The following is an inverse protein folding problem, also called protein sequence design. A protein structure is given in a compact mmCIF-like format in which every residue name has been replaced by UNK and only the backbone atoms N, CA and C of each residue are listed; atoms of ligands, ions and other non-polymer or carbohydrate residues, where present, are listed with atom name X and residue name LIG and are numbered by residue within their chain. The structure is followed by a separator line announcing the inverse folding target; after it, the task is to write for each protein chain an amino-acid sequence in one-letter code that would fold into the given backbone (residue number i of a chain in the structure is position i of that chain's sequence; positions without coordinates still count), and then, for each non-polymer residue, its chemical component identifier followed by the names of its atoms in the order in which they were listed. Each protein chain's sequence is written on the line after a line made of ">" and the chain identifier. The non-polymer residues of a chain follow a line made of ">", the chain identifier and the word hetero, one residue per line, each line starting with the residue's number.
data_IF_892529025375
#
_entry.id   IF_892529025375
#
_cell.length_a   1.000
_cell.length_b   1.000
_cell.length_c   1.000
_cell.angle_alpha   90.00
_cell.angle_beta   90.00
_cell.angle_gamma   90.00
#
_symmetry.space_group_name_H-M   'P 1'
#
loop_
_entity.id
_entity.type
_entity.pdbx_description
1 polymer ?
#
# COMPACT_ATOMS: atom_id res chain seq x y z
N UNK A 1 9.44 6.34 -19.54
CA UNK A 1 9.24 5.16 -18.21
C UNK A 1 7.52 5.01 -17.63
N UNK A 2 7.13 4.15 -17.53
CA UNK A 2 6.06 3.45 -16.73
C UNK A 2 6.61 3.09 -15.01
N UNK A 3 5.46 3.21 -14.03
CA UNK A 3 5.57 2.37 -12.86
C UNK A 3 5.25 0.95 -13.03
N UNK A 4 4.39 0.88 -14.17
CA UNK A 4 3.89 -0.53 -14.34
C UNK A 4 4.30 -1.25 -15.21
N UNK A 5 5.42 -1.29 -16.45
CA UNK A 5 6.39 -1.29 -17.00
C UNK A 5 7.58 -2.13 -16.34
N UNK A 6 7.50 -1.74 -14.95
CA UNK A 6 9.20 -1.94 -13.89
C UNK A 6 8.40 -2.81 -12.87
N UNK A 7 7.27 -3.15 -12.43
CA UNK A 7 6.63 -3.61 -11.50
C UNK A 7 5.70 -4.48 -11.75
N UNK A 8 5.12 -5.27 -13.10
CA UNK A 8 4.79 -5.81 -13.74
C UNK A 8 4.99 -6.61 -15.07
N UNK A 9 4.98 -5.73 -16.41
CA UNK A 9 5.17 -5.98 -17.65
C UNK A 9 6.79 -6.96 -17.41
N UNK A 10 7.31 -6.15 -17.21
CA UNK A 10 8.79 -6.85 -17.32
C UNK A 10 8.79 -8.36 -16.41
N UNK A 11 7.97 -8.10 -15.70
CA UNK A 11 8.32 -9.73 -14.74
C UNK A 11 7.86 -11.02 -15.31
N UNK A 12 6.18 -10.76 -16.18
CA UNK A 12 5.45 -11.37 -16.83
C UNK A 12 6.20 -11.56 -18.03
N UNK A 13 6.71 -10.54 -18.59
CA UNK A 13 7.70 -10.76 -20.16
C UNK A 13 9.20 -11.62 -19.92
N UNK A 14 9.41 -11.78 -18.61
CA UNK A 14 10.60 -12.57 -18.54
C UNK A 14 10.26 -14.13 -17.94
N UNK A 15 9.05 -14.33 -18.26
CA UNK A 15 8.30 -15.31 -17.58
C UNK A 15 7.94 -15.90 -16.42
N UNK A 16 8.04 -14.50 -15.11
CA UNK A 16 7.82 -14.93 -13.88
C UNK A 16 6.21 -14.65 -14.38
N UNK A 17 5.56 -14.70 -14.78
CA UNK A 17 4.23 -15.00 -14.76
C UNK A 17 3.16 -15.70 -13.66
N UNK A 18 3.55 -16.66 -13.25
CA UNK A 18 3.11 -17.53 -11.98
C UNK A 18 3.57 -17.49 -10.72
N UNK A 19 4.54 -16.62 -10.62
CA UNK A 19 5.62 -16.29 -9.39
C UNK A 19 4.51 -15.54 -8.73
N UNK A 20 3.65 -15.80 -7.74
CA UNK A 20 2.90 -14.97 -6.80
C UNK A 20 3.55 -13.51 -6.33
N UNK A 21 2.90 -12.39 -6.29
CA UNK A 21 3.10 -11.00 -6.77
C UNK A 21 2.27 -10.50 -5.34
N UNK A 22 1.23 -10.93 -5.04
CA UNK A 22 0.19 -10.09 -4.20
C UNK A 22 -0.58 -11.24 -3.05
N UNK A 23 -0.23 -10.87 -1.61
CA UNK A 23 -1.26 -11.44 -0.77
C UNK A 23 -2.17 -10.72 -0.27
N UNK A 24 -3.21 -10.95 -0.44
CA UNK A 24 -4.44 -10.36 0.16
C UNK A 24 -4.86 -10.97 1.40
N UNK A 25 -4.47 -10.32 2.46
CA UNK A 25 -5.06 -11.20 4.33
C UNK A 25 -6.11 -9.79 4.91
N UNK A 26 -7.16 -11.12 5.02
CA UNK A 26 -8.71 -10.00 5.63
C UNK A 26 -9.06 -10.79 7.09
N UNK A 27 -9.17 -10.01 7.73
CA UNK A 27 -10.12 -10.11 8.76
C UNK A 27 -11.34 -11.11 8.83
N UNK A 28 -11.26 -11.34 7.75
CA UNK A 28 -12.81 -12.39 7.64
C UNK A 28 -11.95 -13.78 6.77
N UNK A 29 -10.57 -13.49 6.94
CA UNK A 29 -10.39 -14.41 6.41
C UNK A 29 -10.41 -15.28 4.51
N UNK A 30 -11.24 -14.52 3.88
CA UNK A 30 -11.40 -14.06 2.34
C UNK A 30 -10.28 -13.86 1.78
N UNK A 31 -9.22 -13.70 2.20
CA UNK A 31 -7.78 -13.35 1.04
C UNK A 31 -7.49 -14.49 0.20
N UNK A 32 -7.05 -13.86 -0.92
CA UNK A 32 -6.27 -14.91 -1.64
C UNK A 32 -4.72 -14.52 -1.95
N UNK A 33 -3.77 -15.15 -2.80
CA UNK A 33 -3.19 -14.47 -3.24
C UNK A 33 -3.09 -14.66 -4.81
N UNK A 34 -2.42 -13.87 -5.34
CA UNK A 34 -2.11 -13.37 -6.90
C UNK A 34 -1.06 -13.56 -7.61
N UNK A 35 -0.70 -13.85 -8.49
CA UNK A 35 0.34 -14.58 -9.47
C UNK A 35 0.85 -13.19 -10.00
N UNK A 36 2.07 -12.61 -10.87
CA UNK A 36 2.03 -11.68 -11.16
C UNK A 36 1.36 -11.41 -12.27
N UNK A 37 0.84 -12.48 -13.46
CA UNK A 37 0.01 -12.45 -14.74
C UNK A 37 -0.96 -12.03 -14.04
N UNK A 38 -1.68 -12.45 -12.79
CA UNK A 38 -3.25 -12.42 -12.56
C UNK A 38 -3.48 -10.96 -12.18
N UNK A 39 -2.16 -10.05 -11.48
CA UNK A 39 -1.93 -8.85 -11.41
C UNK A 39 -2.02 -8.31 -12.33
N UNK A 40 -1.61 -8.53 -13.24
CA UNK A 40 -1.24 -7.87 -14.28
C UNK A 40 -2.52 -7.10 -15.57
N UNK A 41 -3.18 -8.92 -15.13
CA UNK A 41 -4.60 -8.80 -16.12
C UNK A 41 -5.74 -8.25 -15.22
N UNK A 42 -5.96 -8.47 -13.89
CA UNK A 42 -6.76 -7.06 -13.16
C UNK A 42 -6.30 -5.65 -13.14
N UNK A 43 -4.63 -5.50 -13.25
CA UNK A 43 -4.71 -3.91 -13.59
C UNK A 43 -5.39 -3.56 -15.01
N UNK A 44 -4.86 -4.10 -15.90
CA UNK A 44 -5.51 -4.36 -17.35
C UNK A 44 -6.69 -3.87 -17.84
N UNK A 45 -7.39 -4.46 -16.83
CA UNK A 45 -8.90 -4.46 -16.77
C UNK A 45 -9.60 -3.16 -16.43
N UNK A 46 -8.59 -2.86 -15.07
CA UNK A 46 -9.16 -1.50 -14.46
C UNK A 46 -8.74 -0.47 -15.16
N UNK A 47 -7.49 -0.34 -15.74
CA UNK A 47 -6.99 0.63 -16.96
C UNK A 47 -8.26 0.87 -18.19
N UNK A 48 -8.57 -0.68 -18.31
CA UNK A 48 -9.47 -0.02 -19.76
C UNK A 48 -10.48 0.67 -19.57
N UNK A 49 -11.15 0.20 -18.20
CA UNK A 49 -12.43 0.73 -18.06
C UNK A 49 -12.23 2.53 -17.58
N UNK A 50 -10.82 3.03 -17.04
CA UNK A 50 -10.30 4.47 -17.29
C UNK A 50 -10.52 5.16 -18.23
N UNK A 51 -9.97 4.04 -19.11
CA UNK A 51 -10.04 4.97 -20.43
C UNK A 51 -11.61 5.17 -21.13
N UNK A 52 -12.18 4.08 -21.02
CA UNK A 52 -13.51 4.26 -21.22
C UNK A 52 -14.08 5.30 -20.56
N UNK A 53 -13.96 5.40 -19.56
CA UNK A 53 -14.52 6.52 -18.28
C UNK A 53 -13.99 8.09 -19.05
N UNK A 54 -13.10 7.96 -20.43
CA UNK A 54 -12.43 9.26 -20.63
C UNK A 54 -11.18 9.68 -20.27
N UNK A 55 -10.70 8.76 -18.87
CA UNK A 55 -9.44 9.46 -18.23
C UNK A 55 -8.20 9.50 -19.18
N UNK A 56 -7.36 10.82 -19.17
CA UNK A 56 -5.94 10.82 -19.58
C UNK A 56 -5.15 11.03 -18.94
N UNK A 57 -3.76 10.95 -19.67
CA UNK A 57 -2.39 10.88 -18.92
C UNK A 57 -2.84 12.34 -18.53
N UNK A 58 -2.19 12.65 -16.94
CA UNK A 58 -2.18 13.85 -16.17
C UNK A 58 -3.79 13.95 -15.13
N UNK A 59 -5.29 12.93 -15.54
CA UNK A 59 -6.00 13.18 -14.79
C UNK A 59 -5.78 13.17 -13.11
N UNK A 60 -5.96 13.74 -12.19
CA UNK A 60 -6.12 13.08 -11.52
C UNK A 60 -7.16 12.23 -10.51
N UNK A 61 -7.00 11.30 -10.21
CA UNK A 61 -7.72 9.65 -9.55
C UNK A 61 -7.27 9.40 -7.77
N UNK A 62 -8.38 9.42 -7.63
CA UNK A 62 -8.35 9.38 -5.72
C UNK A 62 -8.84 8.01 -5.79
N UNK A 63 -8.27 7.53 -4.70
CA UNK A 63 -8.14 6.24 -4.09
C UNK A 63 -8.32 6.21 -2.87
N UNK A 64 -9.45 5.92 -2.34
CA UNK A 64 -10.37 5.60 -0.95
C UNK A 64 -10.42 4.53 -0.56
N UNK A 65 -9.91 3.54 -0.09
CA UNK A 65 -10.18 2.14 -0.43
C UNK A 65 -9.90 1.41 1.09
N UNK A 66 -9.95 0.03 1.77
CA UNK A 66 -9.50 -0.75 2.56
C UNK A 66 -8.56 -1.04 2.03
N UNK A 67 -7.23 -1.60 2.50
CA UNK A 67 -6.15 -2.11 2.45
C UNK A 67 -6.27 -3.99 2.39
N UNK A 68 -7.41 -3.93 0.84
CA UNK A 68 -7.83 -5.26 0.25
C UNK A 68 -6.48 -5.13 -1.05
N UNK A 69 -6.50 -6.53 -1.89
CA UNK A 69 -5.71 -6.89 -2.98
C UNK A 69 -5.66 -5.48 -4.18
N UNK A 70 -7.77 -5.10 -3.91
CA UNK A 70 -8.25 -4.42 -5.12
C UNK A 70 -7.26 -2.93 -5.20
N UNK A 71 -6.97 -2.36 -3.76
CA UNK A 71 -6.02 -0.96 -3.62
C UNK A 71 -4.71 -1.22 -4.68
N UNK A 72 -4.39 -1.81 -4.73
CA UNK A 72 -2.90 -2.15 -5.84
C UNK A 72 -3.23 -2.61 -7.13
N UNK A 73 -4.00 -2.86 -7.37
CA UNK A 73 -4.72 -2.66 -8.75
C UNK A 73 -5.20 -1.39 -9.38
N UNK A 74 -5.48 -0.93 -8.61
CA UNK A 74 -6.13 0.48 -8.66
C UNK A 74 -4.91 1.52 -8.78
N UNK A 75 -4.28 1.57 -7.83
CA UNK A 75 -3.31 2.12 -7.99
C UNK A 75 -2.11 1.94 -9.24
N UNK A 76 -2.27 0.84 -9.44
CA UNK A 76 -1.29 0.68 -10.97
C UNK A 76 -2.18 1.11 -12.01
N UNK A 77 -3.85 0.79 -12.14
CA UNK A 77 -4.19 1.19 -13.05
C UNK A 77 -4.17 2.71 -13.63
N UNK A 78 -4.24 3.81 -12.58
CA UNK A 78 -3.72 5.30 -12.71
C UNK A 78 -2.50 5.03 -13.40
N UNK A 79 -1.69 4.47 -12.83
CA UNK A 79 -0.31 4.46 -13.34
C UNK A 79 -0.02 4.10 -14.94
N UNK A 80 -0.88 3.06 -14.87
CA UNK A 80 -1.20 2.15 -16.48
C UNK A 80 -1.46 3.36 -17.22
N UNK A 81 -2.58 3.98 -17.14
CA UNK A 81 -3.21 4.85 -18.03
C UNK A 81 -2.52 6.53 -18.31
N UNK A 82 -1.19 6.23 -16.99
CA UNK A 82 -0.57 7.74 -17.35
C UNK A 82 -1.28 8.62 -16.37
N UNK A 83 -2.50 7.96 -15.68
CA UNK A 83 -2.81 9.36 -14.79
C UNK A 83 -2.26 9.72 -13.21
N UNK A 84 -2.50 10.39 -12.43
CA UNK A 84 -2.15 10.80 -11.13
C UNK A 84 -2.54 10.38 -10.14
N UNK A 85 -2.38 9.35 -9.14
CA UNK A 85 -3.16 8.53 -8.01
C UNK A 85 -2.92 9.79 -7.10
N UNK A 86 -4.41 10.01 -6.16
CA UNK A 86 -4.56 10.48 -4.99
C UNK A 86 -4.73 9.68 -3.79
N UNK A 87 -3.87 8.93 -3.26
CA UNK A 87 -3.82 8.08 -2.07
C UNK A 87 -4.49 8.73 -1.24
N UNK A 88 -5.68 8.41 -0.81
CA UNK A 88 -6.24 8.84 0.68
C UNK A 88 -6.16 7.96 1.70
N UNK A 89 -6.17 8.16 3.06
CA UNK A 89 -5.85 7.38 4.61
C UNK A 89 -7.56 6.95 4.39
N UNK A 90 -7.75 5.42 4.26
CA UNK A 90 -8.89 5.18 4.41
C UNK A 90 -10.05 5.32 5.80
N UNK A 91 -9.37 5.88 6.94
CA UNK A 91 -9.98 6.11 8.41
C UNK A 91 -10.51 8.10 8.25
N UNK A 92 -9.84 8.84 7.38
CA UNK A 92 -10.58 9.39 6.83
C UNK A 92 -12.12 10.00 6.83
N UNK A 93 -12.13 11.05 7.43
CA UNK A 93 -13.38 11.57 7.42
C UNK A 93 -13.82 12.25 5.98
N UNK A 94 -15.51 12.58 5.72
CA UNK A 94 -15.76 12.86 4.06
C UNK A 94 -14.79 14.34 3.76
N UNK A 95 -14.62 15.42 4.92
CA UNK A 95 -14.01 16.65 4.76
C UNK A 95 -12.44 16.36 4.29
N UNK A 96 -12.09 15.74 4.84
CA UNK A 96 -10.41 15.20 5.04
C UNK A 96 -10.53 14.84 3.32
N UNK A 97 -11.04 13.87 3.33
CA UNK A 97 -11.47 13.52 1.42
C UNK A 97 -11.71 14.73 1.12
N UNK A 98 -12.63 14.84 1.06
CA UNK A 98 -13.02 16.26 -0.39
C UNK A 98 -11.84 17.28 -0.66
N UNK A 99 -11.32 17.71 0.57
CA UNK A 99 -10.49 18.78 0.83
C UNK A 99 -9.47 18.39 -0.33
N UNK A 100 -8.88 17.34 -0.02
CA UNK A 100 -7.64 16.41 -0.93
C UNK A 100 -8.47 16.20 -2.41
N UNK A 101 -9.08 15.86 -2.58
CA UNK A 101 -9.80 15.52 -3.88
C UNK A 101 -9.92 17.15 -4.63
N UNK A 102 -10.54 17.87 -3.93
CA UNK A 102 -10.98 19.39 -4.27
C UNK A 102 -9.66 19.83 -5.37
N UNK A 103 -8.14 19.62 -4.30
CA UNK A 103 -7.33 20.63 -4.10
C UNK A 103 -6.39 20.12 -5.75
N UNK A 104 -6.89 18.57 -5.79
CA UNK A 104 -5.83 18.13 -6.55
C UNK A 104 -6.89 18.22 -7.96
N UNK A 105 -8.57 18.53 -7.84
CA UNK A 105 -9.16 18.44 -8.53
C UNK A 105 -9.56 17.04 -9.43
N UNK A 106 -9.46 15.76 -8.86
CA UNK A 106 -9.71 14.57 -8.58
C UNK A 106 -10.92 14.75 -9.89
N UNK A 107 -10.76 13.63 -11.02
CA UNK A 107 -12.23 13.56 -12.01
C UNK A 107 -13.12 12.34 -11.73
N UNK A 108 -11.90 11.31 -10.87
CA UNK A 108 -12.60 9.63 -10.92
C UNK A 108 -12.15 9.60 -8.95
N UNK A 109 -13.03 8.46 -8.58
CA UNK A 109 -12.93 7.93 -7.46
C UNK A 109 -12.78 6.30 -7.76
N UNK A 110 -11.61 5.52 -6.98
CA UNK A 110 -11.86 4.50 -6.47
C UNK A 110 -12.09 4.13 -4.85
N UNK A 111 -13.48 3.44 -4.59
CA UNK A 111 -13.48 3.27 -3.11
C UNK A 111 -14.16 1.60 -3.17
N UNK A 112 -15.00 1.68 -1.79
CA UNK A 112 -15.73 0.11 -1.65
C UNK A 112 -16.79 0.54 -1.14
N UNK A 113 -17.88 -0.35 -1.00
CA UNK A 113 -18.78 0.12 0.21
C UNK A 113 -18.65 -0.21 1.33
N UNK A 114 -17.71 -1.00 1.94
CA UNK A 114 -17.38 -1.22 3.42
C UNK A 114 -15.96 -1.75 3.27
N UNK A 115 -15.40 -1.91 4.49
CA UNK A 115 -14.39 -2.96 4.80
C UNK A 115 -14.86 -3.60 6.24
N UNK A 116 -13.53 -4.22 6.81
CA UNK A 116 -13.77 -5.08 7.72
C UNK A 116 -12.74 -4.63 8.86
N UNK A 117 -12.96 -4.31 10.36
CA UNK A 117 -12.07 -4.14 10.95
C UNK A 117 -12.37 -4.72 12.46
N UNK A 118 -11.73 -5.65 13.23
CA UNK A 118 -12.00 -6.61 14.10
C UNK A 118 -13.20 -6.85 14.29
N UNK A 119 -13.52 -7.79 13.38
CA UNK A 119 -14.50 -8.31 13.04
C UNK A 119 -16.08 -7.80 12.75
N UNK A 120 -15.77 -6.01 12.54
CA UNK A 120 -16.70 -5.51 12.36
C UNK A 120 -16.76 -4.42 11.10
N UNK A 121 -18.14 -4.73 10.52
CA UNK A 121 -18.10 -3.66 9.35
C UNK A 121 -17.79 -2.23 9.72
N UNK A 122 -17.10 -1.49 8.74
CA UNK A 122 -16.69 -0.17 8.82
C UNK A 122 -17.15 0.09 7.62
N UNK A 123 -18.19 1.07 7.65
CA UNK A 123 -18.75 1.84 6.04
C UNK A 123 -17.73 2.85 5.64
N UNK A 124 -17.95 2.55 4.09
CA UNK A 124 -16.76 3.43 3.41
C UNK A 124 -17.21 3.85 2.27
N UNK A 125 -18.56 3.71 1.74
CA UNK A 125 -19.15 4.41 0.59
C UNK A 125 -19.93 5.39 1.32
N UNK A 126 -20.51 6.40 2.33
CA UNK A 126 -21.17 7.47 2.81
C UNK A 126 -19.78 8.00 2.95
N UNK A 127 -18.91 7.96 3.55
CA UNK A 127 -17.51 9.23 3.38
C UNK A 127 -17.34 9.88 2.56
N UNK A 128 -17.21 8.44 1.11
CA UNK A 128 -16.94 9.27 -0.11
C UNK A 128 -18.01 9.44 -0.51
N UNK A 129 -19.57 8.88 -0.64
CA UNK A 129 -20.22 10.11 -1.29
C UNK A 129 -20.62 11.37 -1.02
N UNK A 130 -20.44 11.85 0.64
CA UNK A 130 -20.45 13.10 1.59
C UNK A 130 -19.20 13.68 0.55
N UNK A 131 -17.74 13.35 0.46
CA UNK A 131 -17.28 14.17 -0.08
C UNK A 131 -17.04 14.22 -1.59
N UNK A 132 -17.90 13.50 -2.59
CA UNK A 132 -17.74 13.19 -3.74
C UNK A 132 -19.11 14.57 -4.01
N UNK A 133 -20.24 14.66 -3.27
CA UNK A 133 -21.22 15.62 -3.12
C UNK A 133 -20.00 17.34 -3.27
N UNK A 134 -18.64 17.13 -2.82
CA UNK A 134 -18.04 18.98 -2.62
C UNK A 134 -17.01 18.50 -3.97
N UNK A 135 -17.04 17.84 -4.61
CA UNK A 135 -16.23 17.99 -5.80
C UNK A 135 -16.57 17.84 -7.00
N UNK A 136 -16.86 19.08 -7.20
CA UNK A 136 -17.73 19.36 -8.68
C UNK A 136 -16.87 18.76 -9.93
N UNK A 137 -15.16 18.66 -10.03
CA UNK A 137 -14.49 18.25 -10.97
C UNK A 137 -15.02 16.50 -11.33
N UNK A 138 -15.60 15.42 -10.06
CA UNK A 138 -15.87 14.28 -9.94
C UNK A 138 -16.63 14.03 -10.96
N UNK A 139 -16.37 12.51 -11.50
CA UNK A 139 -17.72 12.16 -12.65
C UNK A 139 -17.69 11.17 -12.38
N UNK A 140 -17.00 10.28 -11.99
CA UNK A 140 -17.15 8.30 -11.76
C UNK A 140 -16.78 8.36 -10.24
N UNK A 141 -17.25 7.02 -9.56
CA UNK A 141 -17.07 6.56 -8.43
C UNK A 141 -17.25 4.90 -8.84
N UNK A 142 -16.15 4.25 -8.84
CA UNK A 142 -15.52 2.81 -9.14
C UNK A 142 -15.80 2.34 -7.36
N UNK A 143 -16.71 1.65 -7.20
CA UNK A 143 -17.33 0.66 -6.09
C UNK A 143 -17.17 -0.83 -6.01
N UNK A 144 -15.88 -0.74 -5.22
CA UNK A 144 -15.41 -2.73 -4.82
C UNK A 144 -16.61 -2.85 -3.86
N UNK A 145 -17.67 -3.72 -4.03
CA UNK A 145 -18.41 -4.48 -3.17
C UNK A 145 -17.26 -5.64 -2.21
N UNK A 146 -16.95 -4.99 -1.09
CA UNK A 146 -16.47 -5.90 -0.23
C UNK A 146 -17.05 -6.13 0.96
N UNK A 147 -18.31 -5.55 1.56
CA UNK A 147 -18.83 -5.80 2.27
C UNK A 147 -20.20 -6.86 2.26
N UNK A 148 -20.76 -6.01 1.17
CA UNK A 148 -21.99 -6.48 0.66
C UNK A 148 -23.15 -5.62 1.35
N UNK A 149 -22.81 -4.51 1.84
CA UNK A 149 -23.79 -3.87 2.80
C UNK A 149 -24.38 -3.14 1.65
N UNK A 150 -25.93 -2.56 1.98
CA UNK A 150 -26.81 -1.62 1.31
C UNK A 150 -26.42 -0.19 0.98
N UNK A 151 -25.84 0.00 0.16
CA UNK A 151 -25.29 1.57 0.15
C UNK A 151 -26.21 2.46 -1.21
N UNK A 152 -26.25 3.91 -0.29
CA UNK A 152 -26.69 4.78 -1.67
C UNK A 152 -26.14 4.33 -3.10
N UNK A 153 -26.79 4.51 -3.91
CA UNK A 153 -26.34 4.88 -5.26
C UNK A 153 -26.62 5.56 -6.34
N UNK A 154 -25.76 6.55 -7.10
CA UNK A 154 -26.04 7.08 -7.95
C UNK A 154 -26.14 7.01 -9.44
N UNK A 155 -26.80 6.54 -10.35
CA UNK A 155 -26.73 6.60 -11.63
C UNK A 155 -26.07 7.49 -12.31
N UNK A 156 -24.83 6.52 -12.95
CA UNK A 156 -24.35 7.22 -14.32
C UNK A 156 -23.51 7.64 -13.24
N UNK A 157 -22.95 7.83 -12.17
CA UNK A 157 -21.93 7.79 -11.33
C UNK A 157 -20.93 6.84 -10.54
N UNK A 158 -22.19 6.15 -9.87
CA UNK A 158 -21.35 4.88 -9.61
C UNK A 158 -21.51 3.56 -10.19
N UNK A 159 -20.34 2.95 -10.27
CA UNK A 159 -20.07 2.15 -10.90
C UNK A 159 -19.25 0.62 -10.30
N UNK A 160 -20.26 -0.43 -10.00
CA UNK A 160 -19.42 -1.81 -9.55
C UNK A 160 -18.55 -2.06 -10.08
N UNK A 161 -17.40 -2.39 -9.07
CA UNK A 161 -16.03 -3.14 -9.86
C UNK A 161 -16.19 -4.42 -10.19
N UNK A 162 -17.26 -5.29 -10.08
CA UNK A 162 -17.40 -6.72 -10.52
C UNK A 162 -17.91 -6.26 -11.37
N UNK A 163 -18.61 -5.41 -11.57
CA UNK A 163 -19.74 -5.86 -13.24
C UNK A 163 -19.06 -4.83 -14.39
N UNK A 164 -18.13 -3.88 -13.79
CA UNK A 164 -17.29 -3.07 -14.97
C UNK A 164 -16.07 -3.41 -15.06
N UNK A 165 -15.57 -3.78 -14.03
CA UNK A 165 -13.81 -4.23 -14.19
C UNK A 165 -13.66 -5.75 -14.08
N UNK A 166 -14.20 -6.56 -14.09
CA UNK A 166 -14.11 -7.88 -14.41
C UNK A 166 -14.51 -9.12 -15.22
N UNK A 167 -15.29 -8.15 -15.69
CA UNK A 167 -16.60 -8.24 -16.84
C UNK A 167 -15.51 -8.50 -17.96
N UNK A 168 -14.43 -7.48 -18.27
CA UNK A 168 -14.51 -6.96 -19.09
C UNK A 168 -12.83 -7.19 -19.75
N UNK A 169 -12.48 -6.85 -21.28
CA UNK A 169 -11.34 -7.86 -21.46
C UNK A 169 -10.26 -6.62 -21.02
N UNK A 170 -9.05 -7.50 -20.87
CA UNK A 170 -7.87 -6.81 -20.12
C UNK A 170 -7.54 -5.39 -21.30
N UNK A 171 -7.33 -4.54 -21.31
CA UNK A 171 -6.48 -4.04 -22.34
C UNK A 171 -5.08 -3.55 -21.91
N UNK A 172 -3.95 -4.14 -22.78
CA UNK A 172 -2.89 -4.72 -22.30
C UNK A 172 -1.72 -3.20 -22.49
N UNK A 173 -2.64 -2.12 -22.97
CA UNK A 173 -1.12 -1.12 -23.29
C UNK A 173 -1.10 -0.61 -21.85
N UNK A 174 0.20 -0.21 -22.10
CA UNK A 174 0.72 0.87 -20.72
C UNK A 174 1.40 2.16 -21.77
N UNK A 175 0.25 3.04 -21.12
CA UNK A 175 1.59 4.38 -21.40
C UNK A 175 2.70 4.78 -21.06
N UNK A 176 3.64 5.05 -22.01
CA UNK A 176 4.92 5.21 -21.93
C UNK A 176 5.10 6.67 -22.04
N UNK A 177 6.04 7.33 -20.75
CA UNK A 177 5.89 8.44 -20.52
C UNK A 177 7.21 9.00 -20.20
N UNK A 178 7.17 10.52 -20.22
CA UNK A 178 8.42 11.18 -19.57
C UNK A 178 9.04 10.59 -18.71
N UNK A 179 10.13 10.66 -17.97
CA UNK A 179 11.01 10.30 -16.44
C UNK A 179 10.23 11.34 -15.30
N UNK A 180 9.78 12.27 -15.79
CA UNK A 180 9.49 13.23 -15.01
C UNK A 180 7.68 13.66 -14.90
N UNK A 181 7.19 12.77 -15.18
CA UNK A 181 5.55 12.74 -15.46
C UNK A 181 5.26 12.23 -14.23
N UNK A 182 4.54 13.38 -13.08
CA UNK A 182 3.57 12.97 -11.71
C UNK A 182 3.38 11.40 -12.23
N UNK A 183 3.15 10.82 -11.26
CA UNK A 183 2.45 9.28 -11.19
C UNK A 183 1.55 9.85 -9.69
N UNK A 184 1.75 10.14 -8.31
CA UNK A 184 1.35 10.35 -7.77
C UNK A 184 0.90 11.40 -6.66
N UNK A 185 0.28 11.65 -6.19
CA UNK A 185 -0.23 13.31 -5.16
C UNK A 185 -0.15 12.52 -3.96
N UNK A 186 0.94 12.59 -2.97
CA UNK A 186 0.69 11.94 -1.30
C UNK A 186 0.37 13.85 -0.35
N UNK A 187 -0.83 13.29 0.31
CA UNK A 187 -1.03 14.62 1.16
C UNK A 187 -0.40 14.71 2.26
N UNK A 188 0.23 16.00 3.17
CA UNK A 188 0.75 15.71 4.30
C UNK A 188 0.04 16.60 5.26
N UNK A 189 -0.03 16.57 6.35
CA UNK A 189 -0.99 17.58 7.42
C UNK A 189 -0.72 19.23 7.22
N UNK A 190 0.42 19.39 6.53
CA UNK A 190 0.98 20.69 6.28
C UNK A 190 1.12 21.44 7.87
N UNK A 191 2.09 22.29 8.01
CA UNK A 191 2.68 23.14 9.03
C UNK A 191 1.78 24.19 8.69
N UNK A 192 0.63 24.97 8.38
CA UNK A 192 -0.59 26.22 7.91
C UNK A 192 -1.91 25.61 8.55
N UNK A 193 -1.94 24.32 8.69
CA UNK A 193 -3.62 23.31 8.75
C UNK A 193 -4.05 22.99 7.65
N UNK A 194 -3.67 23.40 6.75
CA UNK A 194 -4.00 22.90 5.23
C UNK A 194 -3.33 21.23 4.63
N UNK A 195 -3.91 20.63 4.20
CA UNK A 195 -3.04 19.54 3.31
C UNK A 195 -2.14 19.92 2.41
N UNK A 196 -1.20 19.55 2.54
CA UNK A 196 -0.19 19.99 1.38
C UNK A 196 0.48 18.65 0.31
N UNK A 197 -0.45 18.84 -0.93
CA UNK A 197 0.35 17.99 -2.11
C UNK A 197 1.48 17.86 -2.27
N UNK A 198 2.03 16.35 -2.28
CA UNK A 198 3.94 16.64 -2.36
C UNK A 198 3.42 15.59 -4.14
N UNK A 199 4.26 15.87 -4.97
CA UNK A 199 4.05 15.53 -6.50
C UNK A 199 5.24 14.56 -6.28
N UNK A 200 4.96 12.96 -7.09
CA UNK A 200 6.41 12.01 -7.07
C UNK A 200 5.94 11.95 -8.93
N UNK A 201 7.04 11.68 -9.01
CA UNK A 201 6.94 10.99 -10.68
C UNK A 201 7.77 9.98 -10.84
N UNK A 202 7.17 9.05 -12.18
CA UNK A 202 7.22 7.80 -12.07
C UNK A 202 8.77 7.22 -11.90
N UNK A 203 10.05 7.69 -12.34
CA UNK A 203 11.02 7.55 -12.08
C UNK A 203 11.80 7.96 -11.07
N UNK A 204 11.63 9.36 -10.36
CA UNK A 204 11.76 9.38 -8.43
C UNK A 204 11.28 8.13 -8.10
N UNK A 205 9.81 7.71 -8.02
CA UNK A 205 9.19 6.79 -7.42
C UNK A 205 10.23 4.89 -7.37
N UNK A 206 10.53 4.76 -8.48
CA UNK A 206 11.15 3.76 -9.25
C UNK A 206 13.12 3.55 -8.49
N UNK A 207 13.03 4.74 -8.35
CA UNK A 207 14.85 4.79 -8.18
C UNK A 207 14.81 4.84 -6.78
N UNK A 208 14.30 5.54 -5.92
CA UNK A 208 14.19 5.92 -4.70
C UNK A 208 13.91 4.41 -4.11
N UNK A 209 12.55 3.83 -4.14
CA UNK A 209 11.93 2.65 -3.69
C UNK A 209 12.63 1.42 -3.77
N UNK A 210 13.32 1.56 -5.19
CA UNK A 210 14.55 0.00 -5.40
C UNK A 210 15.50 0.34 -4.49
N UNK A 211 15.96 1.45 -4.83
CA UNK A 211 17.38 1.63 -3.82
C UNK A 211 17.31 1.36 -2.30
N UNK A 212 15.96 1.88 -1.92
CA UNK A 212 15.87 1.58 -0.47
C UNK A 212 15.76 0.26 -0.39
N UNK A 213 14.60 -0.56 -0.83
CA UNK A 213 14.15 -2.20 -0.69
C UNK A 213 15.80 -2.87 -1.32
N UNK A 214 16.41 -2.31 -2.18
CA UNK A 214 17.17 -3.32 -2.68
C UNK A 214 18.50 -3.07 -1.78
N UNK A 215 19.03 -2.40 -1.02
CA UNK A 215 19.82 -2.12 -0.38
C UNK A 215 19.65 -1.69 1.31
N UNK A 216 19.23 -1.63 1.65
CA UNK A 216 18.50 -1.67 3.24
C UNK A 216 17.63 -2.59 3.64
N UNK A 217 16.92 -2.91 2.93
CA UNK A 217 15.99 -4.22 3.13
C UNK A 217 16.52 -5.61 2.80
N UNK A 218 17.46 -5.53 1.79
CA UNK A 218 18.03 -7.10 0.98
C UNK A 218 17.21 -7.68 0.02
N UNK A 219 16.24 -6.50 -0.42
CA UNK A 219 15.27 -7.23 -1.25
C UNK A 219 15.38 -8.16 -2.02
N UNK A 220 15.06 -9.78 -2.18
CA UNK A 220 15.86 -10.51 -3.27
C UNK A 220 13.78 -11.06 -3.48
N UNK A 221 13.96 -11.59 -5.31
CA UNK A 221 12.93 -11.88 -5.78
C UNK A 221 12.41 -13.03 -4.92
N UNK A 222 12.77 -13.36 -4.23
CA UNK A 222 12.14 -14.64 -3.42
C UNK A 222 11.57 -14.25 -2.05
N UNK A 223 11.64 -12.76 -1.94
CA UNK A 223 11.25 -12.77 -0.41
C UNK A 223 9.75 -11.94 -0.28
N UNK A 224 9.26 -12.39 1.08
CA UNK A 224 7.52 -11.93 1.03
C UNK A 224 7.71 -10.79 2.02
N UNK A 225 7.14 -9.27 1.48
CA UNK A 225 7.40 -8.46 2.20
C UNK A 225 5.82 -7.85 2.93
N UNK A 226 5.90 -7.41 3.65
CA UNK A 226 5.07 -7.29 4.52
C UNK A 226 5.02 -5.58 5.65
N UNK A 227 4.83 -4.57 5.15
CA UNK A 227 4.53 -3.48 5.82
C UNK A 227 3.32 -3.11 6.41
N UNK A 228 3.39 -2.77 8.30
CA UNK A 228 1.94 -2.71 8.72
C UNK A 228 1.47 -1.32 8.17
N UNK A 229 0.59 -0.79 7.39
CA UNK A 229 0.07 0.29 6.83
C UNK A 229 -0.98 0.65 6.12
N UNK A 230 -1.07 2.10 5.36
CA UNK A 230 -2.39 2.37 4.36
C UNK A 230 -1.74 2.96 3.49
N UNK A 231 -2.60 2.72 1.98
CA UNK A 231 -2.30 3.59 0.99
C UNK A 231 -2.28 4.64 1.35
N UNK A 232 -2.92 5.59 2.02
CA UNK A 232 -2.69 7.16 2.41
C UNK A 232 -1.26 7.24 3.28
N UNK A 233 -1.08 6.48 3.44
CA UNK A 233 0.65 6.97 4.20
C UNK A 233 2.06 6.90 2.93
N UNK A 234 2.96 7.22 2.97
CA UNK A 234 3.98 7.02 2.42
C UNK A 234 4.36 5.85 1.97
N UNK A 235 4.33 4.37 3.25
CA UNK A 235 4.68 3.63 3.31
C UNK A 235 3.86 2.30 2.62
N UNK A 236 2.84 3.16 2.10
CA UNK A 236 1.94 2.18 1.19
C UNK A 236 1.95 2.25 -0.19
N UNK A 237 2.13 3.15 -0.86
CA UNK A 237 2.78 3.36 -2.43
C UNK A 237 3.90 2.55 -2.32
N UNK A 238 5.18 2.98 -1.37
CA UNK A 238 6.08 2.39 -1.20
C UNK A 238 6.12 1.18 -1.53
N UNK A 239 5.83 0.47 -0.46
CA UNK A 239 5.84 -1.05 -0.60
C UNK A 239 4.92 -1.52 -1.90
N UNK A 240 4.10 -1.12 -1.80
CA UNK A 240 3.39 -1.42 -3.68
C UNK A 240 4.65 -1.74 -4.65
N UNK A 241 4.72 -0.29 -4.61
CA UNK A 241 5.97 -0.05 -6.05
C UNK A 241 7.62 -0.98 -5.78
N UNK A 242 7.63 -0.95 -4.81
CA UNK A 242 8.80 -1.11 -4.72
C UNK A 242 9.15 -2.61 -4.37
N UNK A 243 8.59 -3.86 -4.02
CA UNK A 243 8.50 -4.64 -3.96
C UNK A 243 8.02 -5.38 -4.98
N UNK A 244 7.21 -5.08 -5.14
CA UNK A 244 6.76 -5.62 -6.89
C UNK A 244 7.55 -5.10 -7.81
N UNK A 245 8.24 -4.02 -7.99
CA UNK A 245 9.12 -3.62 -9.03
C UNK A 245 10.76 -4.58 -8.66
N UNK A 246 11.49 -5.30 -7.68
CA UNK A 246 12.08 -5.75 -7.58
C UNK A 246 11.71 -7.61 -7.64
N UNK A 247 10.43 -7.65 -7.84
CA UNK A 247 10.02 -8.48 -8.20
C UNK A 247 9.94 -10.30 -7.32
N UNK A 248 9.64 -9.61 -6.07
CA UNK A 248 8.92 -9.80 -4.63
C UNK A 248 7.48 -10.42 -4.43
N UNK A 249 7.13 -10.92 -3.05
CA UNK A 249 5.82 -10.94 -3.26
C UNK A 249 5.29 -9.82 -2.53
N UNK A 250 4.15 -9.32 -1.95
CA UNK A 250 3.80 -8.23 -1.43
C UNK A 250 3.12 -8.72 -0.41
N UNK A 251 2.71 -8.83 0.87
CA UNK A 251 1.26 -8.74 1.22
C UNK A 251 0.36 -7.75 1.47
N UNK A 252 -0.54 -7.33 1.48
CA UNK A 252 -1.63 -6.00 2.20
C UNK A 252 -2.29 -6.81 2.97
N UNK A 253 -3.08 -6.20 4.10
CA UNK A 253 -3.58 -7.05 5.39
C UNK A 253 -4.91 -5.73 5.45
N UNK A 254 -6.02 -6.07 5.30
CA UNK A 254 -7.35 -5.21 5.79
C UNK A 254 -7.54 -6.17 6.91
N UNK A 255 -7.64 -4.98 8.15
CA UNK A 255 -7.87 -5.39 9.59
C UNK A 255 -7.34 -4.97 10.89
N UNK A 256 -7.37 -5.56 11.47
CA UNK A 256 -6.44 -4.56 13.06
C UNK A 256 -5.62 -5.85 13.34
N UNK A 257 -4.39 -5.66 13.79
CA UNK A 257 -3.07 -6.03 13.80
C UNK A 257 -3.01 -6.72 15.01
N UNK A 258 -4.11 -6.87 16.06
CA UNK A 258 -4.47 -7.36 17.44
C UNK A 258 -5.86 -8.22 17.48
N UNK A 259 -6.07 -8.49 16.06
CA UNK A 259 -7.89 -9.20 16.00
C UNK A 259 -7.64 -10.25 15.08
N UNK A 260 -7.67 -11.29 15.46
CA UNK A 260 -9.01 -11.59 16.53
C UNK A 260 -8.01 -12.16 17.56
N UNK A 261 -6.60 -12.14 17.72
CA UNK A 261 -5.99 -12.53 19.20
C UNK A 261 -4.51 -11.28 18.89
N UNK A 262 -3.98 -11.27 20.02
CA UNK A 262 -2.90 -10.27 19.97
C UNK A 262 -1.84 -10.56 19.25
N UNK A 263 -1.59 -11.77 18.69
CA UNK A 263 -0.36 -12.33 18.26
C UNK A 263 -1.09 -12.78 16.74
N UNK A 264 -1.84 -11.96 15.92
CA UNK A 264 -2.11 -12.17 14.94
C UNK A 264 -1.07 -11.72 13.51
N UNK A 265 -0.25 -10.87 13.86
CA UNK A 265 1.08 -10.60 13.09
C UNK A 265 1.47 -11.56 13.15
N UNK A 266 2.60 -12.42 14.01
CA UNK A 266 3.06 -13.12 14.42
C UNK A 266 2.55 -14.48 13.76
N UNK A 267 1.34 -14.94 13.85
CA UNK A 267 0.00 -15.46 12.81
C UNK A 267 0.22 -15.84 11.75
N UNK A 268 0.48 -14.35 10.94
CA UNK A 268 0.77 -13.95 9.12
C UNK A 268 2.34 -14.40 9.12
N UNK A 269 2.86 -14.14 10.11
CA UNK A 269 4.51 -14.20 9.36
C UNK A 269 4.88 -15.64 9.13
N UNK A 270 4.07 -16.34 10.53
CA UNK A 270 3.95 -17.99 10.43
C UNK A 270 3.18 -18.62 8.64
N UNK A 271 2.13 -18.18 8.82
CA UNK A 271 1.61 -18.61 7.37
C UNK A 271 1.85 -18.75 6.05
N UNK A 272 2.16 -17.34 6.05
CA UNK A 272 3.14 -16.98 4.51
C UNK A 272 4.17 -16.70 4.57
N UNK A 273 4.92 -17.24 5.22
CA UNK A 273 6.42 -16.99 5.38
C UNK A 273 7.19 -15.60 5.20
N UNK A 274 6.59 -15.19 5.96
CA UNK A 274 6.84 -13.54 5.45
C UNK A 274 8.40 -13.17 5.75
N UNK A 275 9.36 -13.10 5.00
CA UNK A 275 10.47 -12.42 5.41
C UNK A 275 10.65 -11.58 5.87
N UNK A 276 9.98 -10.48 5.67
CA UNK A 276 10.35 -8.91 6.25
C UNK A 276 8.83 -8.81 6.87
N UNK A 277 9.29 -7.65 7.90
CA UNK A 277 8.31 -7.01 8.60
C UNK A 277 8.44 -5.94 8.55
N UNK A 278 7.55 -4.94 8.01
CA UNK A 278 7.26 -3.53 8.41
C UNK A 278 6.89 -2.99 9.78
N UNK A 279 6.86 -1.90 10.36
CA UNK A 279 5.90 -1.12 11.58
C UNK A 279 6.04 0.01 12.17
N UNK A 280 5.35 0.61 12.73
CA UNK A 280 5.62 1.54 13.21
C UNK A 280 6.00 1.00 14.96
N UNK A 281 7.01 2.12 15.71
CA UNK A 281 7.42 1.61 17.02
C UNK A 281 6.14 1.66 17.87
N UNK A 282 5.16 2.54 17.40
CA UNK A 282 4.02 2.11 18.34
C UNK A 282 3.11 1.08 18.56
N UNK A 283 2.94 0.37 17.34
CA UNK A 283 2.86 -1.19 17.00
C UNK A 283 3.25 -1.99 17.68
N UNK A 284 4.47 -1.93 17.73
CA UNK A 284 5.73 -2.42 18.46
C UNK A 284 5.60 -2.55 20.38
N UNK A 285 5.22 -1.16 21.17
CA UNK A 285 4.97 -0.73 22.16
C UNK A 285 3.87 -2.04 22.82
N UNK A 286 2.51 -1.59 21.78
CA UNK A 286 1.38 -2.30 21.81
C UNK A 286 1.38 -3.68 22.12
N UNK A 287 2.26 -4.28 21.25
CA UNK A 287 2.44 -6.16 21.52
C UNK A 287 3.22 -6.30 22.68
N UNK A 288 4.45 -5.44 22.91
CA UNK A 288 4.94 -5.45 24.26
C UNK A 288 4.14 -5.74 25.17
N UNK A 289 3.08 -4.55 25.42
CA UNK A 289 2.44 -4.68 26.52
C UNK A 289 1.70 -5.58 27.00
N UNK A 290 1.04 -6.48 25.73
CA UNK A 290 0.60 -7.67 25.83
C UNK A 290 1.07 -8.83 26.19
N UNK A 291 2.39 -8.61 26.33
CA UNK A 291 3.32 -9.86 26.81
C UNK A 291 4.46 -10.47 26.39
N UNK A 292 5.74 -10.59 26.94
CA UNK A 292 6.79 -11.46 26.02
C UNK A 292 6.53 -12.85 25.34
N UNK A 293 5.31 -13.31 25.97
CA UNK A 293 4.92 -14.83 25.66
C UNK A 293 4.40 -14.66 24.06
N UNK A 294 4.21 -13.74 23.59
CA UNK A 294 2.79 -12.91 22.43
C UNK A 294 3.73 -14.08 21.10
N UNK A 295 4.98 -13.74 20.69
CA UNK A 295 5.60 -14.91 20.02
C UNK A 295 5.52 -16.21 20.05
N UNK A 296 5.61 -16.46 21.31
CA UNK A 296 5.97 -17.99 21.96
C UNK A 296 5.00 -18.93 21.36
N UNK A 297 6.22 -20.20 20.74
CA UNK A 297 4.86 -21.13 19.90
C UNK A 297 4.65 -20.96 17.54
N UNK A 298 5.31 -19.73 17.83
CA UNK A 298 4.92 -19.14 16.43
C UNK A 298 5.99 -19.83 15.95
N UNK A 299 6.10 -19.79 14.55
CA UNK A 299 7.64 -19.87 13.47
C UNK A 299 7.55 -18.86 12.79
N UNK A 300 8.69 -18.40 13.40
CA UNK A 300 9.36 -16.75 12.96
C UNK A 300 10.68 -17.27 11.88
N UNK A 301 10.70 -18.23 12.05
CA UNK A 301 12.32 -18.69 10.99
C UNK A 301 12.08 -17.82 9.74
N UNK A 302 11.02 -17.68 9.22
CA UNK A 302 11.50 -17.37 7.66
C UNK A 302 11.49 -15.96 7.49
N UNK A 303 11.46 -14.64 8.80
CA UNK A 303 11.91 -13.40 9.15
C UNK A 303 13.28 -13.46 9.12
N UNK A 304 13.67 -12.45 8.31
CA UNK A 304 14.69 -12.08 7.91
C UNK A 304 15.56 -10.53 8.09
N UNK A 305 14.49 -9.35 7.63
CA UNK A 305 14.62 -8.01 8.11
C UNK A 305 13.43 -7.63 8.97
N UNK A 306 13.32 -6.64 10.08
CA UNK A 306 12.39 -6.06 10.28
C UNK A 306 12.86 -4.57 10.41
N UNK A 307 11.62 -3.47 9.53
CA UNK A 307 11.69 -2.20 9.03
C UNK A 307 11.02 -1.86 10.07
N UNK A 308 10.99 -0.36 10.40
CA UNK A 308 10.23 0.67 10.82
C UNK A 308 10.62 1.89 10.76
N UNK A 309 9.98 3.02 10.56
CA UNK A 309 9.60 4.54 10.67
C UNK A 309 8.49 5.05 11.45
N UNK A 310 8.78 6.37 11.11
CA UNK A 310 7.67 6.86 11.44
C UNK A 310 8.00 7.58 12.74
N UNK A 311 8.49 7.41 13.58
CA UNK A 311 8.67 7.54 14.98
C UNK A 311 9.78 7.17 16.02
N UNK A 312 10.38 7.71 16.96
CA UNK A 312 11.42 7.41 17.67
C UNK A 312 10.85 6.29 18.38
N UNK A 313 12.29 4.92 18.12
CA UNK A 313 11.90 4.21 19.40
C UNK A 313 12.37 4.72 20.49
N UNK A 314 12.23 3.96 21.69
CA UNK A 314 12.33 4.01 22.48
C UNK A 314 13.15 2.52 22.89
N UNK A 315 14.30 2.29 23.79
CA UNK A 315 15.64 1.20 23.82
C UNK A 315 14.58 0.02 24.49
N UNK A 316 13.84 0.03 25.57
CA UNK A 316 13.03 -1.21 25.67
C UNK A 316 12.20 -1.89 24.56
N UNK A 317 11.60 -1.18 24.23
CA UNK A 317 10.93 -1.44 23.36
C UNK A 317 11.72 -2.14 21.95
N UNK A 318 12.55 -1.61 21.03
CA UNK A 318 13.23 -2.20 20.49
C UNK A 318 14.33 -3.52 21.09
N UNK A 319 14.87 -3.38 21.99
CA UNK A 319 15.53 -4.56 22.72
C UNK A 319 14.49 -5.51 22.47
N UNK A 320 12.91 -5.82 23.35
CA UNK A 320 11.95 -6.54 22.79
C UNK A 320 11.92 -6.92 21.39
N UNK A 321 11.17 -5.70 20.65
CA UNK A 321 11.24 -6.22 19.41
C UNK A 321 12.19 -7.01 18.69
N UNK A 322 13.59 -6.82 18.83
CA UNK A 322 14.99 -7.70 18.38
C UNK A 322 15.00 -9.12 18.82
N UNK A 323 14.82 -9.40 20.21
CA UNK A 323 14.89 -10.43 21.28
C UNK A 323 13.52 -10.97 21.09
N UNK A 324 12.69 -10.57 20.48
CA UNK A 324 10.93 -11.98 20.60
C UNK A 324 10.63 -11.80 19.95
N UNK A 325 10.51 -11.10 18.65
CA UNK A 325 10.27 -10.66 17.16
C UNK A 325 11.46 -11.02 16.34
N UNK A 326 12.44 -10.34 16.33
CA UNK A 326 14.06 -10.86 15.55
C UNK A 326 14.68 -12.01 16.09
N UNK A 327 14.07 -12.99 17.09
CA UNK A 327 14.89 -13.62 17.75
C UNK A 327 16.69 -13.59 17.61
N UNK A 328 16.97 -12.19 18.30
CA UNK A 328 18.10 -11.66 18.36
C UNK A 328 19.08 -12.17 16.85
N UNK A 329 18.17 -12.37 15.55
CA UNK A 329 19.05 -12.53 14.53
C UNK A 329 18.56 -11.50 13.32
N UNK A 330 17.28 -11.09 13.29
CA UNK A 330 16.89 -9.73 12.51
C UNK A 330 17.47 -8.86 12.44
N UNK A 331 17.84 -7.75 11.86
CA UNK A 331 18.41 -6.88 11.79
C UNK A 331 17.57 -6.02 11.67
N UNK A 332 16.96 -5.11 13.00
CA UNK A 332 15.71 -3.79 13.05
C UNK A 332 16.60 -2.50 11.75
N UNK A 333 16.13 -2.10 10.64
CA UNK A 333 16.07 -1.12 9.96
C UNK A 333 15.40 -0.04 10.03
N UNK A 334 15.65 0.88 11.26
CA UNK A 334 15.10 2.06 11.53
C UNK A 334 15.05 3.08 10.30
N UNK A 335 14.63 3.19 9.54
CA UNK A 335 14.43 4.35 8.51
C UNK A 335 13.86 6.10 8.80
N UNK A 336 14.64 6.87 8.58
CA UNK A 336 14.26 8.39 8.88
C UNK A 336 13.76 8.86 7.85
N UNK A 337 12.73 9.04 7.03
CA UNK A 337 11.79 9.58 5.92
C UNK A 337 11.25 10.99 5.67
N UNK A 338 10.93 11.40 5.10
CA UNK A 338 9.67 12.45 4.42
C UNK A 338 8.54 12.20 3.05
N UNK A 339 7.24 11.99 3.51
CA UNK A 339 6.44 12.10 2.71
C UNK A 339 7.13 12.87 1.00
N UNK A 340 7.88 13.89 1.26
CA UNK A 340 7.93 14.74 -0.18
C UNK A 340 9.61 14.02 -0.93
N UNK A 341 10.07 13.20 0.10
CA UNK A 341 11.32 12.38 -1.06
C UNK A 341 10.72 10.94 -1.17
N UNK A 342 9.64 10.27 -1.09
CA UNK A 342 9.17 9.40 -1.43
C UNK A 342 10.05 8.35 -0.73
N UNK A 343 10.84 8.73 0.23
CA UNK A 343 11.89 7.74 0.54
C UNK A 343 12.73 8.19 2.14
N UNK A 344 13.87 7.91 1.97
CA UNK A 344 14.81 8.25 3.77
C UNK A 344 15.66 9.07 3.26
N UNK A 345 15.91 10.02 4.54
CA UNK A 345 17.20 10.80 4.58
C UNK A 345 18.20 9.67 4.95
N UNK A 346 17.98 8.82 6.26
CA UNK A 346 18.79 8.34 6.99
C UNK A 346 18.12 6.56 7.00
N UNK A 347 19.48 5.51 6.59
CA UNK A 347 18.96 4.21 6.57
C UNK A 347 20.35 3.58 6.50
N UNK A 348 20.07 2.60 7.75
CA UNK A 348 21.13 1.56 7.91
C UNK A 348 20.80 0.81 7.49
N UNK A 349 22.45 -0.09 6.67
CA UNK A 349 22.26 -1.59 6.08
C UNK A 349 22.52 -2.89 6.94
N UNK A 350 21.78 -3.77 6.50
CA UNK A 350 21.74 -4.87 7.13
C UNK A 350 23.65 -5.47 7.64
N UNK A 351 24.36 -5.00 6.61
CA UNK A 351 25.49 -5.00 6.92
C UNK A 351 26.49 -5.00 7.87
N UNK A 352 25.39 -3.22 8.40
CA UNK A 352 26.34 -2.76 8.94
C UNK A 352 26.06 -3.07 10.80
N UNK A 353 27.19 -2.77 11.59
CA UNK A 353 26.71 -2.59 13.16
C UNK A 353 25.61 -1.75 13.76
N UNK A 354 24.04 -2.11 14.04
CA UNK A 354 23.26 -1.58 14.54
C UNK A 354 23.22 -1.20 16.14
N UNK A 355 22.65 0.10 16.76
CA UNK A 355 22.35 0.21 18.11
C UNK A 355 21.05 0.52 18.03
N UNK A 356 20.79 0.23 19.11
CA UNK A 356 19.13 0.00 19.49
C UNK A 356 19.20 1.46 19.83
N UNK A 357 17.91 2.22 18.89
CA UNK A 357 17.13 3.41 18.52
C UNK A 357 18.05 4.73 17.97
N UNK A 358 18.89 3.76 17.24
CA UNK A 358 19.74 4.87 16.48
C UNK A 358 19.27 4.68 15.17
N UNK A 359 19.87 5.78 14.25
CA UNK A 359 19.46 5.90 12.46
C UNK A 359 21.12 6.27 12.19
N UNK A 360 21.44 5.60 10.70
CA UNK A 360 22.97 5.33 10.61
C UNK A 360 23.61 5.37 9.17
N UNK A 361 23.89 5.77 8.55
CA UNK A 361 24.42 6.37 7.37
C UNK A 361 23.40 6.94 6.49
N UNK A 362 23.57 7.76 5.33
CA UNK A 362 22.84 8.42 4.04
C UNK A 362 21.59 7.55 3.78
N UNK A 363 20.88 8.20 3.21
CA UNK A 363 19.69 7.08 2.94
C UNK A 363 19.47 7.42 1.19
#
# INVERSE_FOLDING_TARGET
>A
TNIVLNCLDRHVAAGRGDVDALIGEYDDATGRTRTYAELKEEVNRAAGLLRDLGVKPGDRIGIYMPMVAEVVVALFACFQVGAVAIPVFSAYGSDALAVRLNDAGAVALFTADGGYRRGKLAPVKPSADAAVAQVPTLRHQIVLQRTNAEVDWQEGRDLWWHEHVLTREPDEHTEVLPSEAPAMILYTSGTTGKPKGTVHTHAGCLATMNKELGYAFDEQPEDRFFWLTDIGWMMGPWEMIGVTSLGATLMVYEGAPNWPNPDRVFEMIERHALTHLGLAPTANRLRRRAGDDLAKGRDLSSLRIIGSTGEPWDHESWLWCFEHVGQERCPIINISGVTELVGCHLSPLPITALKPCTLRGPG
#
